data_IF_260853096566
#
_entry.id   IF_260853096566
#
_cell.length_a   1.000
_cell.length_b   1.000
_cell.length_c   1.000
_cell.angle_alpha   90.00
_cell.angle_beta   90.00
_cell.angle_gamma   90.00
#
_symmetry.space_group_name_H-M   'P 1'
#
loop_
_entity.id
_entity.type
_entity.pdbx_description
1 polymer ?
#
# COMPACT_ATOMS: atom_id res chain seq x y z
N UNK A 1 -1.35 -4.25 10.82
CA UNK A 1 -1.43 -3.12 11.62
C UNK A 1 -0.16 -3.88 12.67
N UNK A 2 -0.68 -4.30 13.73
CA UNK A 2 0.04 -4.66 15.06
C UNK A 2 1.37 -5.01 15.17
N UNK A 3 1.55 -5.72 14.06
CA UNK A 3 2.98 -6.33 13.87
C UNK A 3 3.97 -5.17 13.71
N UNK A 4 3.29 -4.28 12.77
CA UNK A 4 4.00 -3.17 12.50
C UNK A 4 4.80 -2.15 13.66
N UNK A 5 3.25 -1.68 14.25
CA UNK A 5 3.56 -0.44 15.48
C UNK A 5 4.53 -1.72 15.98
N UNK A 6 4.21 -3.44 16.64
CA UNK A 6 4.95 -3.99 17.50
C UNK A 6 6.57 -3.82 17.37
N UNK A 7 6.83 -4.06 15.91
CA UNK A 7 8.33 -3.87 14.95
C UNK A 7 9.14 -2.03 15.54
N UNK A 8 7.96 -1.57 15.08
CA UNK A 8 8.28 0.07 15.43
C UNK A 8 8.95 0.50 17.16
N UNK A 9 8.04 -0.41 18.12
CA UNK A 9 8.36 -0.33 19.27
C UNK A 9 9.50 -0.90 20.28
N UNK A 10 9.37 -1.92 19.28
CA UNK A 10 10.78 -2.97 19.92
C UNK A 10 12.08 -2.85 18.93
N UNK A 11 11.81 -1.38 18.05
CA UNK A 11 13.42 -0.87 17.59
C UNK A 11 14.06 -0.03 18.58
N UNK A 12 12.69 0.99 18.86
CA UNK A 12 12.68 2.24 19.62
C UNK A 12 13.37 2.28 20.98
N UNK A 13 12.48 0.81 21.58
CA UNK A 13 12.78 0.49 23.27
C UNK A 13 13.13 -1.02 22.92
N UNK A 14 14.55 -1.53 22.40
CA UNK A 14 14.59 -2.96 22.33
C UNK A 14 14.07 -3.87 24.15
N UNK A 15 14.18 -3.18 24.84
CA UNK A 15 14.00 -3.86 26.20
C UNK A 15 12.55 -4.00 26.52
N UNK A 16 11.52 -3.55 26.24
CA UNK A 16 10.02 -3.98 26.12
C UNK A 16 9.69 -5.28 25.61
N UNK A 17 8.94 -5.92 26.49
CA UNK A 17 8.34 -6.95 26.25
C UNK A 17 6.93 -6.54 25.38
N UNK A 18 6.38 -7.30 24.05
CA UNK A 18 4.70 -6.72 23.48
C UNK A 18 4.69 -8.01 23.05
N UNK A 19 3.19 -7.73 23.63
CA UNK A 19 2.54 -9.42 23.36
C UNK A 19 1.26 -8.88 22.29
N UNK A 20 1.38 -9.65 21.49
CA UNK A 20 0.21 -9.44 20.15
C UNK A 20 -0.81 -10.64 20.11
N UNK A 21 -1.98 -10.01 20.67
CA UNK A 21 -3.21 -11.12 20.81
C UNK A 21 -3.83 -11.67 19.70
N UNK A 22 -3.60 -12.89 19.13
CA UNK A 22 -4.68 -12.92 17.57
C UNK A 22 -6.09 -13.58 17.88
N UNK A 23 -7.10 -13.44 17.69
CA UNK A 23 -8.33 -14.29 18.04
C UNK A 23 -8.99 -14.92 16.48
N UNK A 24 -8.23 -14.71 15.87
CA UNK A 24 -8.73 -15.40 14.63
C UNK A 24 -7.83 -16.63 14.57
N UNK A 25 -8.76 -18.02 13.60
CA UNK A 25 -7.85 -19.35 13.79
C UNK A 25 -6.66 -19.15 12.72
N UNK A 26 -6.67 -18.11 12.13
CA UNK A 26 -4.87 -17.43 11.49
C UNK A 26 -4.59 -16.51 11.37
N UNK A 27 -3.46 -15.65 11.46
CA UNK A 27 -3.07 -14.55 11.00
C UNK A 27 -4.05 -13.76 9.43
N UNK A 28 -3.40 -12.25 10.14
CA UNK A 28 -4.08 -11.65 8.95
C UNK A 28 -5.78 -11.70 8.48
N UNK A 29 -6.63 -12.65 8.94
CA UNK A 29 -8.09 -12.63 8.35
C UNK A 29 -8.62 -11.42 8.53
N UNK A 30 -8.37 -10.60 9.38
CA UNK A 30 -9.08 -9.42 9.02
C UNK A 30 -8.52 -8.16 8.71
N UNK A 31 -8.59 -7.22 8.67
CA UNK A 31 -8.14 -6.23 7.39
C UNK A 31 -6.57 -6.12 6.77
N UNK A 32 -6.27 -7.38 7.29
CA UNK A 32 -4.57 -7.56 6.91
C UNK A 32 -5.20 -8.40 5.24
N UNK A 33 -5.96 -8.73 5.33
CA UNK A 33 -6.49 -10.29 4.78
C UNK A 33 -6.02 -9.66 2.94
N UNK A 34 -5.49 -10.16 2.01
CA UNK A 34 -5.45 -9.85 0.66
C UNK A 34 -6.70 -9.86 0.20
N UNK A 35 -7.87 -10.20 0.35
CA UNK A 35 -9.15 -9.85 0.05
C UNK A 35 -9.82 -8.79 0.19
N UNK A 36 -9.01 -7.87 1.54
CA UNK A 36 -9.43 -6.44 2.03
C UNK A 36 -8.93 -5.52 1.57
N UNK A 37 -8.92 -4.44 1.01
CA UNK A 37 -8.48 -3.31 0.58
C UNK A 37 -7.09 -2.74 1.62
N UNK A 38 -7.41 -3.29 2.33
CA UNK A 38 -6.35 -2.71 3.90
C UNK A 38 -4.80 -4.02 3.43
N UNK A 39 -4.84 -4.94 3.29
CA UNK A 39 -4.41 -5.95 3.21
C UNK A 39 -3.07 -6.17 1.89
N UNK A 40 -3.85 -5.76 0.56
CA UNK A 40 -3.25 -5.58 -0.63
C UNK A 40 -1.89 -4.93 -0.34
N UNK A 41 -1.76 -3.98 0.43
CA UNK A 41 -0.44 -2.96 0.60
C UNK A 41 0.20 -2.51 -0.66
N UNK A 42 -0.39 -1.91 -1.44
CA UNK A 42 0.00 -1.62 -3.04
C UNK A 42 0.61 0.34 -2.84
N UNK A 43 1.40 0.69 -4.22
CA UNK A 43 1.51 1.90 -4.09
C UNK A 43 0.24 2.60 -4.79
N UNK A 44 -0.69 2.37 -4.41
CA UNK A 44 -1.91 3.23 -4.39
C UNK A 44 -1.93 3.86 -6.30
N UNK A 45 -1.57 2.77 -7.23
CA UNK A 45 -1.55 3.12 -8.87
C UNK A 45 -3.04 2.29 -9.66
N UNK A 46 -3.12 1.79 -8.57
CA UNK A 46 -4.71 0.82 -9.29
C UNK A 46 -6.14 1.28 -8.97
N UNK A 47 -6.21 1.63 -7.99
CA UNK A 47 -7.09 3.02 -7.50
C UNK A 47 -7.66 4.07 -8.10
N UNK A 48 -8.96 3.47 -9.16
CA UNK A 48 -9.25 4.71 -9.94
C UNK A 48 -9.84 5.46 -9.22
N UNK A 49 -10.79 5.20 -8.28
CA UNK A 49 -11.15 6.16 -7.33
C UNK A 49 -10.12 6.79 -6.95
N UNK A 50 -8.53 7.52 -6.65
CA UNK A 50 -8.00 8.23 -6.01
C UNK A 50 -8.12 9.34 -6.80
N UNK A 51 -7.69 9.31 -8.37
CA UNK A 51 -7.83 9.92 -9.19
C UNK A 51 -9.02 10.60 -9.83
N UNK A 52 -10.44 11.41 -9.06
CA UNK A 52 -11.48 11.55 -9.40
C UNK A 52 -11.24 12.91 -10.98
N UNK A 53 -11.88 12.77 -11.59
CA UNK A 53 -12.25 13.92 -12.64
C UNK A 53 -12.64 14.88 -11.81
N UNK A 54 -12.31 16.38 -11.75
CA UNK A 54 -13.04 17.62 -11.55
C UNK A 54 -14.02 18.25 -12.63
N UNK A 55 -14.90 19.02 -12.06
CA UNK A 55 -15.77 19.76 -12.41
C UNK A 55 -15.13 20.79 -14.07
N UNK A 56 -14.01 20.81 -13.99
CA UNK A 56 -13.34 21.40 -15.34
C UNK A 56 -12.54 20.77 -16.11
N UNK A 57 -12.62 19.00 -15.88
CA UNK A 57 -12.26 18.04 -17.02
C UNK A 57 -10.85 17.41 -16.57
N UNK A 58 -10.47 18.21 -15.53
CA UNK A 58 -8.65 17.79 -15.12
C UNK A 58 -8.75 16.74 -14.06
N UNK A 59 -7.93 15.38 -13.96
CA UNK A 59 -7.76 14.37 -13.19
C UNK A 59 -6.81 15.33 -12.06
N UNK A 60 -7.19 14.59 -10.55
CA UNK A 60 -7.01 14.97 -9.29
C UNK A 60 -6.31 14.16 -9.11
N UNK A 61 -4.70 14.17 -9.22
CA UNK A 61 -3.91 13.31 -8.60
C UNK A 61 -3.53 12.85 -7.33
N UNK A 62 -3.13 14.23 -6.17
CA UNK A 62 -2.80 14.35 -5.45
C UNK A 62 -3.09 13.00 -4.32
N UNK A 63 -4.44 12.45 -3.96
CA UNK A 63 -4.25 11.62 -3.11
C UNK A 63 -3.77 10.35 -3.78
N UNK A 64 -3.49 9.94 -4.82
CA UNK A 64 -2.63 9.17 -5.74
C UNK A 64 -1.13 9.55 -5.10
N UNK A 65 -0.41 10.59 -5.19
CA UNK A 65 0.84 10.72 -4.81
C UNK A 65 0.92 10.45 -3.70
N UNK A 66 0.21 11.13 -2.50
CA UNK A 66 0.15 11.04 -1.39
C UNK A 66 0.38 9.55 -0.99
N UNK A 67 -0.56 8.70 -1.14
CA UNK A 67 -0.67 7.22 -0.81
C UNK A 67 0.57 6.33 -1.03
N UNK A 68 1.16 6.86 -2.77
CA UNK A 68 2.46 6.25 -3.13
C UNK A 68 3.60 6.56 -2.11
N UNK A 69 3.96 7.94 -1.84
CA UNK A 69 4.80 8.98 -0.52
C UNK A 69 4.09 7.27 0.58
N UNK A 70 3.30 7.56 0.94
CA UNK A 70 3.12 6.77 2.07
C UNK A 70 3.41 5.28 2.39
N UNK A 71 3.48 4.56 1.09
CA UNK A 71 4.19 3.27 0.31
C UNK A 71 5.95 3.43 0.40
N UNK A 72 6.35 4.39 0.17
CA UNK A 72 7.93 4.65 -0.34
C UNK A 72 8.11 4.43 1.12
N UNK A 73 7.94 5.43 2.41
CA UNK A 73 7.83 5.30 3.75
C UNK A 73 7.83 4.19 4.25
N UNK A 74 6.70 2.77 3.89
CA UNK A 74 6.79 1.95 4.28
C UNK A 74 7.80 1.01 3.47
N UNK A 75 8.67 1.21 2.61
CA UNK A 75 9.57 0.54 1.75
C UNK A 75 10.85 0.42 2.65
N UNK A 76 10.74 1.87 3.06
CA UNK A 76 12.34 2.02 3.75
C UNK A 76 12.20 1.53 5.65
N UNK A 77 10.99 1.50 5.75
CA UNK A 77 10.66 0.80 7.03
C UNK A 77 11.37 -0.64 6.83
N UNK A 78 10.88 -1.53 5.90
CA UNK A 78 11.25 -2.93 5.76
C UNK A 78 12.73 -3.12 5.26
N UNK A 79 13.29 -1.91 4.57
CA UNK A 79 14.69 -1.80 4.13
C UNK A 79 15.17 -1.53 4.75
N UNK A 80 15.33 -1.09 6.32
CA UNK A 80 16.01 -1.05 7.52
C UNK A 80 16.05 -2.35 8.32
N UNK A 81 14.69 -2.54 8.39
CA UNK A 81 13.96 -4.48 9.00
C UNK A 81 14.71 -5.49 8.44
N UNK A 82 15.03 -5.13 7.19
CA UNK A 82 15.76 -6.69 6.23
C UNK A 82 17.14 -6.00 6.77
N UNK A 83 18.32 -4.89 6.72
CA UNK A 83 19.44 -4.80 7.09
C UNK A 83 19.58 -4.91 7.96
N UNK A 84 18.79 -4.94 9.17
CA UNK A 84 19.08 -5.15 10.78
C UNK A 84 18.81 -6.74 10.91
N UNK A 85 18.38 -7.72 9.61
CA UNK A 85 18.29 -8.94 10.10
C UNK A 85 16.87 -9.79 10.79
N UNK A 86 16.09 -8.31 10.90
CA UNK A 86 14.57 -8.14 11.72
C UNK A 86 13.64 -8.85 10.71
N UNK A 87 13.59 -9.29 9.64
CA UNK A 87 12.85 -9.30 8.64
C UNK A 87 13.23 -10.50 7.79
N UNK A 88 13.47 -11.39 7.94
CA UNK A 88 13.83 -12.99 7.60
C UNK A 88 13.03 -13.26 6.20
N UNK A 89 13.47 -13.79 4.95
CA UNK A 89 12.30 -13.29 3.82
C UNK A 89 12.69 -12.08 3.11
N UNK A 90 13.07 -11.20 3.07
CA UNK A 90 12.57 -9.66 2.82
C UNK A 90 12.70 -9.33 1.25
N UNK A 91 13.87 -10.38 0.42
CA UNK A 91 13.95 -10.36 -0.91
C UNK A 91 12.68 -10.98 -1.30
N UNK A 92 11.65 -11.45 -0.96
CA UNK A 92 10.10 -11.90 -1.29
C UNK A 92 8.92 -11.01 -0.55
N UNK A 93 9.45 -10.21 0.02
CA UNK A 93 8.29 -9.19 1.11
C UNK A 93 7.65 -8.32 -0.02
N UNK A 94 8.48 -7.85 -0.96
CA UNK A 94 7.86 -7.09 -2.04
C UNK A 94 8.35 -7.16 -3.28
N UNK A 95 7.57 -7.31 -4.22
CA UNK A 95 7.29 -7.93 -5.19
C UNK A 95 6.61 -6.88 -6.29
N UNK A 96 7.49 -6.56 -7.27
CA UNK A 96 6.76 -5.88 -8.55
C UNK A 96 6.00 -6.21 -9.70
N UNK A 97 4.64 -5.64 -9.87
CA UNK A 97 3.62 -6.02 -10.68
C UNK A 97 3.05 -5.72 -11.03
N UNK A 98 3.12 -5.83 -12.33
CA UNK A 98 2.35 -4.62 -13.38
C UNK A 98 1.01 -4.14 -13.42
N UNK A 99 0.44 -2.55 -12.83
CA UNK A 99 -0.39 -2.37 -12.82
C UNK A 99 -1.80 -2.22 -13.99
N UNK A 100 -2.53 -3.09 -13.86
CA UNK A 100 -3.68 -2.74 -15.11
C UNK A 100 -4.82 -2.44 -14.57
N UNK A 101 -5.63 -1.24 -15.55
CA UNK A 101 -6.73 -1.19 -15.37
C UNK A 101 -7.89 -1.43 -16.40
N UNK A 102 -8.72 -2.16 -16.22
CA UNK A 102 -9.68 -2.23 -17.19
C UNK A 102 -11.11 -1.41 -16.68
N UNK A 103 -11.29 -0.93 -18.18
CA UNK A 103 -12.85 0.24 -17.96
C UNK A 103 -13.12 -0.17 -19.29
N UNK A 104 -14.66 -0.32 -19.61
CA UNK A 104 -15.63 -0.16 -20.98
C UNK A 104 -16.36 1.21 -21.23
N UNK A 105 -16.57 1.14 -22.25
CA UNK A 105 -17.31 2.22 -22.57
C UNK A 105 -16.30 3.72 -23.03
N UNK A 106 -16.97 4.62 -23.97
CA UNK A 106 -16.12 5.74 -24.34
C UNK A 106 -15.59 6.87 -23.52
N UNK A 107 -16.67 7.19 -22.46
CA UNK A 107 -15.87 8.01 -21.10
C UNK A 107 -15.14 7.52 -20.45
N UNK A 108 -15.45 5.93 -19.63
CA UNK A 108 -14.56 5.41 -19.07
C UNK A 108 -12.95 5.59 -19.56
N UNK A 109 -13.11 4.91 -20.93
CA UNK A 109 -12.04 4.67 -21.79
C UNK A 109 -11.42 6.14 -21.88
N UNK A 110 -12.13 7.38 -22.10
CA UNK A 110 -11.56 8.59 -22.10
C UNK A 110 -10.88 9.42 -20.55
N UNK A 111 -11.32 8.71 -19.61
CA UNK A 111 -11.23 9.38 -18.49
C UNK A 111 -9.74 8.55 -17.85
N UNK A 112 -9.46 7.32 -18.37
CA UNK A 112 -8.54 6.41 -18.19
C UNK A 112 -7.01 6.74 -19.07
N UNK A 113 -7.06 7.48 -20.27
CA UNK A 113 -6.57 8.19 -21.23
C UNK A 113 -5.99 9.53 -20.36
N UNK A 114 -6.78 10.20 -20.06
CA UNK A 114 -6.80 11.75 -18.99
C UNK A 114 -6.03 11.04 -17.78
N UNK A 115 -6.19 10.37 -17.51
CA UNK A 115 -5.50 9.63 -15.70
C UNK A 115 -3.85 9.13 -15.66
N UNK A 116 -3.94 8.64 -17.35
CA UNK A 116 -2.57 8.13 -17.36
C UNK A 116 -1.49 9.39 -17.61
N UNK A 117 -1.75 10.53 -18.71
CA UNK A 117 -1.17 11.67 -19.13
C UNK A 117 -0.74 12.49 -17.91
N UNK A 118 -2.16 12.33 -16.95
CA UNK A 118 -1.61 12.92 -16.05
C UNK A 118 -1.13 12.15 -14.52
N UNK A 119 -0.61 11.21 -14.41
CA UNK A 119 0.42 9.86 -13.94
C UNK A 119 1.53 10.15 -14.08
N UNK A 120 1.96 10.41 -15.54
CA UNK A 120 3.23 10.11 -16.33
C UNK A 120 4.52 10.61 -15.78
#
# INVERSE_FOLDING_TARGET
MSATLASLLTTLEPTWCVEIHERLDAPALESSNPWNNAGTGHAALCELNYTPERPDGSVDISKAVRINEQYELSRELWHHLAAAGRLPGAERAVTTTPHMSFVRGAKDVEHLRKRWEALR
#
